data_IF_946673853871
#
_entry.id   IF_946673853871
#
_cell.length_a   1.000
_cell.length_b   1.000
_cell.length_c   1.000
_cell.angle_alpha   90.00
_cell.angle_beta   90.00
_cell.angle_gamma   90.00
#
_symmetry.space_group_name_H-M   'P 1'
#
loop_
_entity.id
_entity.type
_entity.pdbx_description
1 polymer ?
#
# COMPACT_ATOMS: atom_id res chain seq x y z
N UNK A 1 29.19 9.79 -5.75
CA UNK A 1 29.28 8.71 -5.36
C UNK A 1 28.18 8.41 -5.24
N UNK A 2 27.54 7.40 -6.04
CA UNK A 2 26.11 7.13 -5.80
C UNK A 2 26.27 6.09 -4.72
N UNK A 3 25.41 5.63 -4.06
CA UNK A 3 25.66 4.78 -2.64
C UNK A 3 25.29 3.82 -3.74
N UNK A 4 25.22 2.54 -3.64
CA UNK A 4 24.67 1.18 -4.15
C UNK A 4 23.47 1.02 -3.60
N UNK A 5 22.77 0.67 -4.23
CA UNK A 5 21.52 -0.11 -3.65
C UNK A 5 22.08 -0.92 -2.17
N UNK A 6 21.59 -0.58 -0.94
CA UNK A 6 22.22 -1.23 -0.17
C UNK A 6 21.94 -2.99 -0.22
N UNK A 7 23.08 -4.11 0.26
CA UNK A 7 23.45 -4.99 0.42
C UNK A 7 22.34 -5.25 1.62
N UNK A 8 20.99 -5.33 1.03
CA UNK A 8 19.66 -5.87 1.70
C UNK A 8 20.28 -7.57 2.66
N UNK A 9 20.49 -7.35 3.99
CA UNK A 9 20.41 -8.15 5.04
C UNK A 9 20.03 -9.51 4.93
N UNK A 10 20.62 -10.55 4.42
CA UNK A 10 20.59 -11.80 4.51
C UNK A 10 18.86 -11.86 5.04
N UNK A 11 18.15 -12.01 4.34
CA UNK A 11 16.79 -12.85 4.71
C UNK A 11 16.38 -12.26 5.68
N UNK A 12 15.99 -11.16 5.97
CA UNK A 12 14.33 -10.89 6.93
C UNK A 12 13.61 -11.92 6.35
N UNK A 13 12.57 -12.51 7.23
CA UNK A 13 12.25 -13.42 6.63
C UNK A 13 10.76 -12.37 5.90
N UNK A 14 10.66 -12.86 4.81
CA UNK A 14 9.33 -12.07 4.64
C UNK A 14 8.05 -11.94 5.15
N UNK A 15 8.02 -13.48 5.82
CA UNK A 15 6.75 -13.59 6.58
C UNK A 15 6.72 -12.68 8.37
N UNK A 16 8.16 -12.21 9.05
CA UNK A 16 8.26 -11.38 9.61
C UNK A 16 8.00 -9.92 9.15
N UNK A 17 8.66 -9.69 8.32
CA UNK A 17 7.52 -7.89 7.79
C UNK A 17 6.40 -7.99 7.73
N UNK A 18 5.88 -9.31 7.15
CA UNK A 18 4.03 -8.84 7.14
C UNK A 18 3.78 -8.87 8.61
N UNK A 19 4.47 -9.70 9.23
CA UNK A 19 3.98 -9.74 10.64
C UNK A 19 3.95 -8.70 11.24
N UNK A 20 5.01 -7.90 11.09
CA UNK A 20 5.13 -6.73 12.01
C UNK A 20 4.65 -5.42 11.14
N UNK A 21 4.44 -5.63 9.88
CA UNK A 21 3.39 -4.56 9.58
C UNK A 21 2.28 -4.72 9.92
N UNK A 22 1.80 -6.26 9.84
CA UNK A 22 0.18 -6.23 10.88
C UNK A 22 -0.23 -5.83 11.97
N UNK A 23 1.19 -6.23 12.63
CA UNK A 23 1.34 -5.38 14.23
C UNK A 23 0.83 -4.12 14.49
N UNK A 24 2.06 -3.59 13.70
CA UNK A 24 1.62 -2.03 13.81
C UNK A 24 0.26 -1.55 13.04
N UNK A 25 0.00 -2.11 12.17
CA UNK A 25 -1.54 -1.75 11.62
C UNK A 25 -2.55 -2.25 13.10
N UNK A 26 -2.60 -3.18 13.32
CA UNK A 26 -3.55 -3.52 14.67
C UNK A 26 -3.26 -2.39 16.10
N UNK A 27 -2.16 -1.94 15.87
CA UNK A 27 -1.53 -1.28 17.01
C UNK A 27 -2.62 0.23 16.72
N UNK A 28 -2.56 0.66 15.45
CA UNK A 28 -3.33 2.35 15.72
C UNK A 28 -4.90 1.56 15.23
N UNK A 29 -5.44 0.82 15.27
CA UNK A 29 -6.96 0.45 14.20
C UNK A 29 -7.38 -0.77 15.47
N UNK A 30 -8.49 -0.44 15.75
CA UNK A 30 -8.79 -1.53 16.60
C UNK A 30 -9.91 -2.37 16.09
N UNK A 31 -9.63 -3.43 15.59
CA UNK A 31 -9.93 -3.81 14.16
C UNK A 31 -11.14 -5.29 15.10
N UNK A 32 -12.41 -4.67 15.32
CA UNK A 32 -13.62 -5.22 16.28
C UNK A 32 -15.07 -5.08 15.43
N UNK A 33 -15.05 -3.90 14.90
CA UNK A 33 -16.54 -3.76 14.00
C UNK A 33 -16.72 -3.28 12.80
N UNK A 34 -15.47 -3.59 11.88
CA UNK A 34 -15.26 -3.17 10.37
C UNK A 34 -15.99 -4.74 9.84
N UNK A 35 -17.02 -5.27 9.49
CA UNK A 35 -17.02 -5.92 8.42
C UNK A 35 -16.13 -6.65 7.46
N UNK A 36 -14.89 -6.39 7.60
CA UNK A 36 -13.88 -6.08 6.15
C UNK A 36 -14.16 -7.12 5.36
N UNK A 37 -14.92 -7.07 4.43
CA UNK A 37 -15.46 -7.96 3.83
C UNK A 37 -14.56 -9.10 3.48
N UNK A 38 -14.60 -10.53 3.77
CA UNK A 38 -13.44 -11.33 3.60
C UNK A 38 -13.02 -11.48 2.43
N UNK A 39 -12.33 -10.92 1.20
CA UNK A 39 -12.31 -10.22 0.14
C UNK A 39 -10.51 -9.69 0.04
N UNK A 40 -9.79 -9.99 -0.90
CA UNK A 40 -8.11 -10.02 -1.26
C UNK A 40 -8.14 -9.54 -2.19
N UNK A 41 -8.05 -7.68 -2.27
CA UNK A 41 -8.14 -6.71 -3.25
C UNK A 41 -6.55 -6.62 -4.18
N UNK A 42 -6.37 -6.90 -5.05
CA UNK A 42 -5.17 -6.19 -5.59
C UNK A 42 -5.07 -4.86 -6.32
N UNK A 43 -4.62 -3.82 -5.60
CA UNK A 43 -4.79 -2.57 -6.25
C UNK A 43 -3.57 -2.35 -7.04
N UNK A 44 -4.02 -2.26 -8.12
CA UNK A 44 -2.83 -1.78 -9.45
C UNK A 44 -3.77 -0.68 -10.42
N UNK A 45 -3.18 0.15 -10.53
CA UNK A 45 -3.15 1.40 -11.38
C UNK A 45 -2.69 1.40 -12.60
N UNK A 46 -2.42 0.21 -13.29
CA UNK A 46 -2.09 0.60 -14.91
C UNK A 46 -3.58 0.53 -16.01
N UNK A 47 -3.12 0.47 -16.82
CA UNK A 47 -4.42 0.31 -17.63
C UNK A 47 -4.23 -0.68 -18.75
N UNK A 48 -3.64 -1.52 -18.49
CA UNK A 48 -3.48 -2.58 -19.43
C UNK A 48 -4.64 -3.85 -19.28
N UNK A 49 -5.09 -3.78 -20.76
CA UNK A 49 -6.26 -4.23 -20.64
C UNK A 49 -6.54 -5.72 -20.12
N UNK A 50 -7.39 -6.34 -19.68
CA UNK A 50 -7.69 -7.47 -18.98
C UNK A 50 -6.88 -8.32 -17.81
N UNK A 51 -7.80 -9.11 -17.26
CA UNK A 51 -7.39 -9.93 -15.74
C UNK A 51 -6.47 -10.64 -15.72
N UNK A 52 -5.09 -10.05 -16.02
CA UNK A 52 -3.90 -10.57 -16.13
C UNK A 52 -3.53 -10.57 -14.51
N UNK A 53 -4.30 -11.05 -13.74
CA UNK A 53 -3.84 -11.49 -11.85
C UNK A 53 -2.42 -12.53 -12.22
N UNK A 54 -2.23 -13.01 -13.52
CA UNK A 54 -0.95 -13.86 -14.40
C UNK A 54 0.13 -12.70 -14.22
N UNK A 55 0.28 -11.63 -14.20
CA UNK A 55 1.17 -10.05 -13.81
C UNK A 55 1.85 -10.57 -12.41
N UNK A 56 1.17 -11.24 -11.72
CA UNK A 56 1.23 -11.37 -10.12
C UNK A 56 1.72 -12.86 -10.28
N UNK A 57 1.95 -13.65 -11.05
CA UNK A 57 1.55 -15.10 -10.97
C UNK A 57 1.00 -15.80 -9.56
N UNK A 58 2.17 -16.44 -9.07
CA UNK A 58 1.32 -16.82 -7.48
C UNK A 58 1.43 -16.20 -6.19
N UNK A 59 2.13 -14.56 -6.08
CA UNK A 59 2.31 -13.46 -5.57
C UNK A 59 1.38 -13.40 -4.98
N UNK A 60 -0.02 -13.05 -5.07
CA UNK A 60 -1.42 -12.66 -4.19
C UNK A 60 -1.35 -13.87 -3.32
N UNK A 61 -1.53 -15.21 -4.14
CA UNK A 61 -1.58 -16.07 -3.03
C UNK A 61 -0.72 -16.37 -1.76
N UNK A 62 0.35 -16.16 -2.43
CA UNK A 62 1.85 -16.13 -1.08
C UNK A 62 1.32 -14.82 0.24
N UNK A 63 1.33 -14.24 0.04
CA UNK A 63 0.33 -12.82 0.46
C UNK A 63 -0.42 -13.12 1.03
N UNK A 64 -1.64 -13.78 0.78
CA UNK A 64 -2.55 -14.44 1.88
C UNK A 64 -2.52 -15.37 2.37
N UNK A 65 -1.25 -16.30 2.26
CA UNK A 65 -1.23 -17.14 2.75
C UNK A 65 -0.61 -16.76 3.90
N UNK A 66 0.49 -16.04 3.99
CA UNK A 66 1.27 -15.16 5.06
C UNK A 66 0.37 -14.43 6.10
N UNK A 67 -0.62 -13.81 5.80
CA UNK A 67 -1.73 -13.29 6.36
C UNK A 67 -2.74 -14.38 7.23
N UNK A 68 -2.69 -15.29 6.15
CA UNK A 68 -3.64 -16.68 7.47
C UNK A 68 -2.99 -17.26 8.05
N UNK A 69 -1.26 -17.74 7.90
CA UNK A 69 -0.23 -18.12 8.90
C UNK A 69 -0.29 -16.99 10.06
N UNK A 70 -0.47 -15.39 10.17
CA UNK A 70 -0.74 -14.80 10.81
C UNK A 70 -1.51 -15.00 11.52
N UNK A 71 -3.21 -15.48 11.10
CA UNK A 71 -4.40 -15.26 11.93
C UNK A 71 -4.10 -16.54 12.24
N UNK A 72 -3.51 -17.60 12.08
CA UNK A 72 -3.57 -19.04 12.80
C UNK A 72 -2.83 -18.07 14.43
N UNK A 73 -1.82 -17.97 14.12
CA UNK A 73 -0.31 -17.17 15.30
C UNK A 73 -1.58 -16.92 16.11
N UNK A 74 -2.16 -15.58 15.70
CA UNK A 74 -3.44 -14.84 16.79
C UNK A 74 -4.75 -16.04 17.27
N UNK A 75 -4.61 -17.11 17.14
CA UNK A 75 -5.99 -18.11 17.07
C UNK A 75 -7.48 -17.41 16.55
N UNK A 76 -6.84 -16.75 15.62
CA UNK A 76 -8.34 -16.29 14.32
C UNK A 76 -8.99 -17.16 14.07
N UNK A 77 -8.95 -18.47 14.20
CA UNK A 77 -9.80 -19.47 13.58
C UNK A 77 -10.68 -19.01 12.24
N UNK A 78 -11.76 -18.45 13.03
CA UNK A 78 -12.94 -18.23 12.16
C UNK A 78 -12.85 -16.76 10.89
N UNK A 79 -11.40 -16.33 11.14
CA UNK A 79 -11.27 -15.59 9.86
C UNK A 79 -9.83 -16.22 8.47
N UNK A 80 -9.33 -16.87 9.44
CA UNK A 80 -8.62 -18.28 8.53
C UNK A 80 -9.44 -19.06 7.44
N UNK A 81 -10.60 -19.41 8.21
CA UNK A 81 -11.23 -20.48 7.29
C UNK A 81 -11.58 -19.31 5.94
N UNK A 82 -12.08 -18.17 5.76
CA UNK A 82 -13.13 -16.73 5.70
C UNK A 82 -11.95 -16.93 4.12
N UNK A 83 -10.98 -16.36 4.62
CA UNK A 83 -9.77 -15.38 4.09
C UNK A 83 -8.86 -16.91 2.92
N UNK A 84 -9.10 -18.16 3.90
CA UNK A 84 -8.50 -19.08 2.48
C UNK A 84 -9.48 -19.37 1.46
N UNK A 85 -10.65 -19.42 1.53
CA UNK A 85 -11.89 -19.01 0.51
C UNK A 85 -12.22 -18.09 -0.42
N UNK A 86 -10.79 -17.62 -0.23
CA UNK A 86 -11.09 -15.72 -1.22
C UNK A 86 -9.91 -15.97 -2.31
N UNK A 87 -10.17 -15.85 -3.55
CA UNK A 87 -9.24 -15.32 -4.69
C UNK A 87 -8.62 -14.28 -4.41
N UNK A 88 -7.65 -13.92 -4.71
CA UNK A 88 -7.37 -12.55 -4.99
C UNK A 88 -7.67 -11.90 -5.93
N UNK A 89 -8.54 -10.69 -6.39
CA UNK A 89 -9.29 -10.13 -7.35
C UNK A 89 -8.15 -9.07 -7.84
N UNK A 90 -7.65 -8.43 -9.29
CA UNK A 90 -7.10 -7.39 -9.02
C UNK A 90 -8.76 -6.32 -9.30
N UNK A 91 -8.50 -5.64 -8.78
CA UNK A 91 -10.02 -4.91 -8.15
C UNK A 91 -9.89 -3.80 -9.73
N UNK A 92 -10.85 -3.91 -10.34
CA UNK A 92 -11.08 -2.79 -11.51
C UNK A 92 -11.51 -1.71 -11.23
N UNK A 93 -11.08 -0.67 -11.46
CA UNK A 93 -11.01 1.07 -11.22
C UNK A 93 -11.39 1.67 -12.10
N UNK A 94 -12.47 2.61 -12.36
CA UNK A 94 -12.42 3.26 -13.49
C UNK A 94 -11.76 4.36 -14.20
N UNK A 95 -10.73 4.77 -13.16
CA UNK A 95 -9.13 5.69 -13.91
C UNK A 95 -8.07 5.46 -14.39
N UNK A 96 -8.05 4.06 -14.94
CA UNK A 96 -6.74 3.66 -14.65
C UNK A 96 -5.41 3.99 -16.27
N UNK A 97 -5.87 5.21 -16.27
CA UNK A 97 -5.05 5.87 -17.46
C UNK A 97 -4.59 6.82 -17.24
N UNK A 98 -3.35 6.58 -16.12
CA UNK A 98 -1.97 7.11 -16.09
C UNK A 98 -0.96 6.65 -16.64
N UNK A 99 -0.53 7.60 -17.90
CA UNK A 99 0.55 7.05 -18.43
C UNK A 99 1.76 7.72 -17.90
N UNK A 100 1.63 8.13 -16.94
CA UNK A 100 3.04 8.81 -16.11
C UNK A 100 3.06 8.08 -15.35
N UNK A 101 4.27 6.94 -14.73
CA UNK A 101 5.03 6.14 -14.32
C UNK A 101 4.84 7.04 -12.39
N UNK A 102 4.92 8.70 -12.58
CA UNK A 102 5.08 8.83 -10.97
C UNK A 102 3.99 9.18 -10.35
N UNK A 103 2.93 8.70 -11.30
CA UNK A 103 1.71 9.26 -10.80
C UNK A 103 1.24 7.98 -9.89
N UNK A 104 1.56 6.71 -10.33
CA UNK A 104 1.03 5.13 -9.49
C UNK A 104 1.51 5.55 -7.48
N UNK A 105 2.59 5.96 -7.47
CA UNK A 105 2.96 6.01 -5.59
C UNK A 105 1.74 7.32 -5.21
N UNK A 106 1.59 8.51 -5.86
CA UNK A 106 0.61 9.24 -5.07
C UNK A 106 -1.29 8.69 -4.78
N UNK A 107 -1.20 7.79 -6.03
CA UNK A 107 -2.75 7.09 -6.08
C UNK A 107 -2.58 5.68 -5.46
N UNK A 108 -1.56 5.23 -5.07
CA UNK A 108 -1.72 4.38 -3.94
C UNK A 108 -1.46 4.66 -2.94
N UNK A 109 -1.21 5.66 -2.56
CA UNK A 109 -1.03 6.63 -0.90
C UNK A 109 -2.43 7.31 -0.79
N UNK A 110 -2.96 7.58 -1.86
CA UNK A 110 -4.68 8.13 -1.17
C UNK A 110 -5.63 7.00 -1.24
N UNK A 111 -5.02 5.61 -2.03
CA UNK A 111 -5.94 4.48 -1.49
C UNK A 111 -5.71 4.48 -0.37
N UNK A 112 -4.31 4.23 0.15
CA UNK A 112 -4.61 3.73 1.74
C UNK A 112 -4.83 4.67 2.52
N UNK A 113 -4.78 6.17 2.28
CA UNK A 113 -5.30 7.33 3.06
C UNK A 113 -6.52 7.39 3.30
N UNK A 114 -7.56 6.98 2.29
CA UNK A 114 -8.91 6.92 2.13
C UNK A 114 -9.69 5.52 2.51
N UNK A 115 -9.05 4.49 2.32
CA UNK A 115 -9.48 3.39 2.40
C UNK A 115 -10.11 3.03 4.22
N UNK A 116 -11.35 3.27 4.70
CA UNK A 116 -11.20 2.73 6.54
C UNK A 116 -12.09 1.81 6.52
N UNK A 117 -12.33 0.33 5.54
CA UNK A 117 -13.01 -0.50 5.51
C UNK A 117 -14.22 -0.44 5.25
N UNK A 118 -14.70 0.74 4.49
CA UNK A 118 -15.86 0.70 3.94
C UNK A 118 -16.11 -0.38 2.59
N UNK A 119 -17.47 -0.36 2.13
CA UNK A 119 -17.78 -1.56 1.12
C UNK A 119 -17.14 -0.75 -0.36
N UNK A 120 -16.14 -1.31 -1.00
CA UNK A 120 -15.46 -1.06 -2.45
C UNK A 120 -16.60 -0.18 -3.05
N UNK A 121 -18.09 -0.46 -3.14
CA UNK A 121 -18.70 0.23 -4.25
C UNK A 121 -19.21 1.15 -3.80
N UNK A 122 -18.81 1.92 -2.48
CA UNK A 122 -19.05 2.76 -1.50
C UNK A 122 -17.92 3.78 -1.64
N UNK A 123 -16.80 3.13 -1.60
CA UNK A 123 -15.19 3.63 -1.65
C UNK A 123 -14.76 4.70 -2.66
N UNK A 124 -14.97 6.04 -2.46
CA UNK A 124 -14.50 7.28 -3.12
C UNK A 124 -13.64 7.47 -2.44
N UNK A 125 -12.27 7.67 -3.33
CA UNK A 125 -11.40 8.01 -2.65
C UNK A 125 -10.52 9.33 -3.66
N UNK A 126 -11.47 10.32 -4.44
CA UNK A 126 -11.79 11.48 -4.28
C UNK A 126 -10.81 12.11 -5.71
N UNK A 127 -10.69 11.16 -6.76
CA UNK A 127 -10.06 11.38 -7.84
C UNK A 127 -10.59 10.75 -9.12
N UNK A 128 -10.36 11.43 -10.14
CA UNK A 128 -11.54 11.42 -11.19
C UNK A 128 -9.69 11.39 -12.81
N UNK A 129 -10.65 10.85 -13.48
CA UNK A 129 -9.27 10.93 -14.80
C UNK A 129 -9.55 12.66 -15.29
N UNK A 130 -8.17 13.02 -15.50
CA UNK A 130 -7.63 14.42 -15.76
C UNK A 130 -7.25 15.43 -14.40
N UNK A 131 -7.90 14.47 -13.19
CA UNK A 131 -7.16 15.66 -11.99
C UNK A 131 -5.62 16.17 -11.44
N UNK A 132 -5.31 16.31 -12.82
CA UNK A 132 -3.20 16.81 -12.89
C UNK A 132 -3.37 17.56 -11.25
N UNK A 133 -3.83 18.58 -11.01
CA UNK A 133 -3.73 19.61 -10.24
C UNK A 133 -4.21 19.20 -9.05
N UNK A 134 -5.44 17.69 -8.25
CA UNK A 134 -5.40 17.69 -7.85
C UNK A 134 -3.94 16.36 -7.22
N UNK A 135 -4.01 15.40 -8.02
CA UNK A 135 -2.62 14.67 -7.97
C UNK A 135 -1.40 15.55 -7.79
N UNK A 136 -0.70 16.33 -8.16
CA UNK A 136 -0.10 17.61 -7.84
C UNK A 136 -0.17 18.08 -6.49
N UNK A 137 -1.15 18.44 -6.39
CA UNK A 137 -0.97 18.77 -4.47
C UNK A 137 -1.00 17.26 -3.61
N UNK A 138 -1.43 16.55 -3.64
CA UNK A 138 -1.50 15.15 -3.18
C UNK A 138 0.15 14.52 -3.61
N UNK A 139 0.80 14.86 -4.36
CA UNK A 139 2.43 14.48 -4.58
C UNK A 139 3.47 15.20 -3.60
N UNK A 140 2.68 16.78 -3.73
CA UNK A 140 3.58 17.82 -2.97
C UNK A 140 3.72 17.10 -1.21
N UNK A 141 2.16 17.09 -1.11
CA UNK A 141 1.95 16.40 0.72
C UNK A 141 2.36 15.50 0.31
N UNK A 142 2.24 14.23 0.17
CA UNK A 142 3.10 13.07 0.28
C UNK A 142 4.67 13.27 0.60
N UNK A 143 4.95 13.59 -0.52
CA UNK A 143 7.01 13.85 -0.51
C UNK A 143 7.23 14.83 0.90
N UNK A 144 6.13 15.62 1.18
CA UNK A 144 6.61 16.67 2.34
C UNK A 144 6.53 15.65 3.45
N UNK A 145 5.30 15.02 3.64
CA UNK A 145 5.21 13.78 4.78
C UNK A 145 6.20 12.89 5.31
N UNK A 146 6.81 12.59 3.85
CA UNK A 146 7.89 11.58 3.47
C UNK A 146 9.58 12.17 4.08
N UNK A 147 9.68 13.22 3.74
CA UNK A 147 11.08 13.75 4.33
C UNK A 147 11.22 14.53 5.38
N UNK A 148 9.71 14.84 5.61
CA UNK A 148 10.09 15.25 6.88
C UNK A 148 9.64 14.13 8.06
N UNK A 149 9.15 13.11 8.03
CA UNK A 149 9.02 11.71 8.74
C UNK A 149 9.86 11.80 9.98
N UNK A 150 9.63 11.53 10.80
CA UNK A 150 11.06 11.24 12.00
C UNK A 150 11.52 9.91 11.51
N UNK A 151 10.82 8.68 10.78
CA UNK A 151 11.64 7.49 10.88
C UNK A 151 12.40 7.60 9.07
N UNK A 152 12.46 8.98 8.60
CA UNK A 152 13.48 9.29 7.60
C UNK A 152 14.94 9.74 7.73
N UNK A 153 15.79 8.99 8.36
CA UNK A 153 17.28 8.78 8.59
C UNK A 153 17.93 9.77 7.96
N UNK A 154 17.95 10.74 6.67
CA UNK A 154 18.16 11.32 5.79
C UNK A 154 17.20 12.84 6.38
N UNK A 155 16.68 12.89 7.14
CA UNK A 155 15.73 14.05 7.01
C UNK A 155 16.61 15.40 7.52
N UNK A 156 17.38 15.21 8.90
CA UNK A 156 18.34 16.43 8.90
C UNK A 156 18.95 16.66 7.82
N UNK A 157 20.10 16.06 7.14
CA UNK A 157 21.01 16.31 5.63
C UNK A 157 19.92 17.37 5.16
N UNK A 158 18.27 16.64 4.68
CA UNK A 158 18.23 17.43 3.95
C UNK A 158 17.57 18.92 4.00
N UNK A 159 17.01 19.03 5.11
CA UNK A 159 17.28 20.00 5.86
C UNK A 159 18.19 20.83 6.13
N UNK A 160 19.52 20.76 5.84
CA UNK A 160 20.78 21.19 6.29
C UNK A 160 20.68 21.90 4.67
N UNK A 161 20.34 21.03 3.50
CA UNK A 161 20.92 21.39 2.57
C UNK A 161 19.85 22.51 2.02
N UNK A 162 18.18 22.39 2.27
CA UNK A 162 17.41 23.08 1.48
C UNK A 162 18.04 24.98 2.24
N UNK A 163 17.88 24.81 3.17
CA UNK A 163 18.91 26.16 4.13
C UNK A 163 19.72 26.71 3.70
N UNK A 164 20.71 25.82 2.59
CA UNK A 164 21.57 26.16 1.99
C UNK A 164 21.60 26.86 0.76
N UNK A 165 20.35 26.49 0.04
CA UNK A 165 20.24 26.96 -1.26
C UNK A 165 18.67 27.93 -1.34
N UNK A 166 18.45 27.96 -0.16
CA UNK A 166 17.62 29.01 0.19
C UNK A 166 17.98 30.11 0.46
N UNK A 167 19.30 30.24 0.11
CA UNK A 167 19.99 31.58 0.96
C UNK A 167 20.67 32.23 -0.99
#
# INVERSE_FOLDING_TARGET
MFMSEGEMEEEADAFKVVCDALEYGWSLTNPCDVDMGNRVYILDSSSAGITKIDKYDKMPNVVRDMVVEYFKSKGLDGRVEKLKAQEPKRLQLAWRDSTAVFEYGVITMRKMETYTGQALRRWDFGLKKGDEKAVNALWKKYCAAIVESNVNEVKDKIRHLVKHFSR
#
